data_IF_490313012484
#
_entry.id   IF_490313012484
#
_cell.length_a   1.000
_cell.length_b   1.000
_cell.length_c   1.000
_cell.angle_alpha   90.00
_cell.angle_beta   90.00
_cell.angle_gamma   90.00
#
_symmetry.space_group_name_H-M   'P 1'
#
loop_
_entity.id
_entity.type
_entity.pdbx_description
1 polymer ?
#
# COMPACT_ATOMS: atom_id res chain seq x y z
N UNK A 1 -0.24 -4.64 8.63
CA UNK A 1 0.72 -4.13 8.36
C UNK A 1 1.60 -4.73 7.39
N UNK A 2 2.46 -4.30 6.80
CA UNK A 2 2.79 -5.19 5.60
C UNK A 2 4.31 -4.14 5.85
N UNK A 3 5.08 -4.81 5.36
CA UNK A 3 6.62 -4.88 6.23
C UNK A 3 7.47 -4.24 4.49
N UNK A 4 8.06 -3.10 4.10
CA UNK A 4 8.83 -3.09 2.18
C UNK A 4 10.15 -3.48 2.65
N UNK A 5 10.56 -4.47 2.48
CA UNK A 5 11.73 -4.69 1.91
C UNK A 5 12.62 -4.76 0.74
N UNK A 6 14.18 -4.57 0.67
CA UNK A 6 14.82 -5.28 -0.29
C UNK A 6 14.98 -6.65 0.00
N UNK A 7 14.93 -7.83 -0.94
CA UNK A 7 15.19 -9.09 -1.17
C UNK A 7 16.49 -8.76 -0.47
N UNK A 8 17.94 -8.71 -0.95
CA UNK A 8 18.82 -8.55 -0.30
C UNK A 8 19.71 -7.22 -0.24
N UNK A 9 19.85 -6.43 1.05
CA UNK A 9 20.23 -5.14 1.16
C UNK A 9 21.08 -4.88 0.79
N UNK A 10 22.23 -5.97 0.55
CA UNK A 10 23.71 -5.58 -0.25
C UNK A 10 23.46 -5.68 -1.14
N UNK A 11 22.34 -5.75 -2.38
CA UNK A 11 22.52 -5.41 -4.04
C UNK A 11 21.01 -4.87 -4.13
N UNK A 12 20.60 -3.37 -3.41
CA UNK A 12 19.32 -3.13 -3.40
C UNK A 12 18.61 -3.05 -5.06
N UNK A 13 17.38 -3.09 -5.39
CA UNK A 13 16.72 -3.03 -6.16
C UNK A 13 15.05 -2.63 -6.49
N UNK A 14 14.58 -2.09 -7.91
CA UNK A 14 13.39 -1.25 -7.38
C UNK A 14 12.08 -2.72 -7.01
N UNK A 15 12.59 -3.59 -6.94
CA UNK A 15 11.69 -4.76 -6.54
C UNK A 15 11.17 -4.64 -5.17
N UNK A 16 10.01 -4.25 -4.23
CA UNK A 16 9.73 -4.12 -3.04
C UNK A 16 9.20 -5.78 -2.59
N UNK A 17 9.70 -6.37 -1.28
CA UNK A 17 9.34 -7.30 -1.35
C UNK A 17 8.34 -7.09 0.23
N UNK A 18 7.48 -7.87 0.67
CA UNK A 18 6.95 -8.35 1.91
C UNK A 18 7.68 -8.91 2.76
N UNK A 19 8.54 -8.72 3.97
CA UNK A 19 9.11 -9.62 5.02
C UNK A 19 8.52 -9.11 6.09
N UNK A 20 9.43 -9.71 6.95
CA UNK A 20 9.20 -9.70 8.25
C UNK A 20 10.62 -9.39 9.28
N UNK A 21 10.61 -8.16 9.25
CA UNK A 21 12.26 -7.32 9.53
C UNK A 21 12.98 -7.90 8.75
N UNK A 22 13.04 -8.86 8.12
CA UNK A 22 14.03 -9.29 6.80
C UNK A 22 13.28 -10.47 6.09
N UNK A 23 13.56 -10.89 4.71
CA UNK A 23 13.50 -11.64 4.01
C UNK A 23 13.77 -13.23 4.20
N UNK A 24 14.93 -13.41 4.70
CA UNK A 24 15.41 -14.43 5.54
C UNK A 24 14.17 -15.40 6.41
N UNK A 25 13.90 -14.59 7.16
CA UNK A 25 13.26 -14.78 8.49
C UNK A 25 11.58 -15.03 8.10
N UNK A 26 11.26 -13.94 6.99
CA UNK A 26 9.83 -14.64 6.37
C UNK A 26 10.01 -13.52 4.76
N UNK A 27 9.49 -14.09 4.01
CA UNK A 27 9.67 -13.61 2.72
C UNK A 27 8.23 -13.98 1.95
N UNK A 28 7.09 -13.13 2.03
CA UNK A 28 5.49 -13.24 1.80
C UNK A 28 5.26 -12.73 0.22
N UNK A 29 5.91 -13.22 -0.94
CA UNK A 29 6.09 -12.30 -2.04
C UNK A 29 6.59 -11.11 -1.95
N UNK A 30 6.47 -10.40 -3.57
CA UNK A 30 6.23 -8.73 -4.12
C UNK A 30 5.13 -8.16 -3.40
N UNK A 31 5.80 -6.89 -3.09
CA UNK A 31 4.19 -6.36 -2.47
C UNK A 31 3.38 -5.95 -3.79
N UNK A 32 3.71 -6.35 -4.78
CA UNK A 32 2.45 -6.17 -5.81
C UNK A 32 1.80 -7.25 -6.00
N UNK A 33 1.88 -8.56 -5.50
CA UNK A 33 1.32 -9.47 -5.51
C UNK A 33 0.83 -9.51 -4.12
N UNK A 34 1.05 -9.12 -3.23
CA UNK A 34 0.42 -8.88 -1.74
C UNK A 34 -0.58 -8.06 -1.46
N UNK A 35 -0.88 -6.63 -2.57
CA UNK A 35 -1.71 -5.84 -2.72
C UNK A 35 -2.46 -6.20 -3.59
N UNK A 36 -2.62 -7.18 -4.58
CA UNK A 36 -3.27 -7.53 -5.71
C UNK A 36 -4.04 -8.44 -4.97
N UNK A 37 -3.83 -9.54 -3.93
CA UNK A 37 -4.66 -10.25 -3.33
C UNK A 37 -5.44 -9.28 -2.09
N UNK A 38 -5.36 -8.56 -1.88
CA UNK A 38 -5.86 -7.40 -1.21
C UNK A 38 -6.99 -6.81 -2.31
N UNK A 39 -6.67 -6.62 -3.71
CA UNK A 39 -7.17 -5.70 -4.33
C UNK A 39 -8.75 -7.01 -4.87
N UNK A 40 -7.86 -8.08 -4.63
CA UNK A 40 -9.06 -9.29 -4.86
C UNK A 40 -10.18 -9.17 -3.97
N UNK A 41 -9.57 -9.16 -2.72
CA UNK A 41 -10.71 -9.21 -1.62
C UNK A 41 -11.05 -7.92 -1.62
N UNK A 42 -10.95 -6.84 -1.87
CA UNK A 42 -12.20 -5.76 -2.05
C UNK A 42 -13.20 -5.62 -2.89
N UNK A 43 -12.64 -6.37 -4.20
CA UNK A 43 -13.64 -6.44 -5.19
C UNK A 43 -14.62 -7.60 -5.24
N UNK A 44 -14.47 -8.50 -4.21
CA UNK A 44 -15.29 -9.36 -3.71
C UNK A 44 -16.19 -9.20 -2.65
N UNK A 45 -15.87 -8.16 -1.76
CA UNK A 45 -16.27 -7.44 -0.36
C UNK A 45 -16.73 -6.15 -0.96
N UNK A 46 -17.46 -5.73 -1.50
CA UNK A 46 -17.88 -4.29 -1.99
C UNK A 46 -18.36 -3.72 -0.97
N UNK A 47 -18.51 -3.79 -0.11
CA UNK A 47 -19.01 -3.17 1.34
C UNK A 47 -17.60 -2.81 2.50
N UNK A 48 -16.64 -3.28 2.28
CA UNK A 48 -15.53 -3.66 2.98
C UNK A 48 -14.65 -2.45 2.42
N UNK A 49 -14.18 -1.65 3.81
CA UNK A 49 -13.04 -0.78 3.96
C UNK A 49 -11.99 -1.15 4.93
N UNK A 50 -10.60 -1.16 4.00
CA UNK A 50 -9.62 -1.66 4.91
C UNK A 50 -8.12 -0.49 4.64
N UNK A 51 -7.79 -0.13 5.62
CA UNK A 51 -6.92 0.57 6.48
C UNK A 51 -5.14 -0.49 6.35
N UNK A 52 -4.32 -0.17 5.26
CA UNK A 52 -3.26 -0.90 5.22
C UNK A 52 -1.84 0.09 5.81
N UNK A 53 -1.42 -0.16 6.89
CA UNK A 53 -0.33 0.35 7.53
C UNK A 53 0.91 -0.14 6.47
N UNK A 54 2.01 0.45 6.26
CA UNK A 54 3.05 0.29 5.48
C UNK A 54 4.15 0.64 6.01
N UNK A 55 5.00 -0.31 6.59
CA UNK A 55 6.34 0.15 7.41
C UNK A 55 7.62 -0.27 6.17
N UNK A 56 7.73 1.00 5.61
CA UNK A 56 8.86 1.31 4.73
C UNK A 56 10.15 1.22 5.26
N UNK A 57 10.74 0.12 5.76
CA UNK A 57 11.62 -0.61 6.17
C UNK A 57 13.07 -0.56 5.69
N UNK A 58 13.36 -0.30 4.37
CA UNK A 58 14.68 0.24 3.30
C UNK A 58 14.28 1.53 2.70
N UNK A 59 13.50 2.29 3.01
CA UNK A 59 13.55 3.37 2.62
C UNK A 59 12.84 3.88 1.04
N UNK A 60 12.08 2.96 0.58
CA UNK A 60 11.97 3.16 -0.58
C UNK A 60 10.77 4.38 -0.97
N UNK A 61 11.37 4.84 -2.07
CA UNK A 61 10.85 6.37 -2.98
C UNK A 61 9.39 5.99 -3.08
N UNK A 62 8.91 7.46 -3.23
CA UNK A 62 7.02 7.38 -3.29
C UNK A 62 7.59 7.06 -4.78
N UNK A 63 8.06 6.94 -6.18
CA UNK A 63 7.66 6.77 -7.15
C UNK A 63 7.77 5.13 -7.13
N UNK A 64 8.48 4.15 -6.59
CA UNK A 64 8.78 2.49 -6.54
C UNK A 64 7.74 2.09 -5.34
N UNK A 65 7.65 2.67 -4.53
CA UNK A 65 5.97 2.31 -3.90
C UNK A 65 4.75 2.55 -4.86
N UNK A 66 4.61 3.88 -5.78
CA UNK A 66 3.46 4.24 -6.67
C UNK A 66 2.85 2.98 -7.86
N UNK A 67 4.32 2.85 -8.17
CA UNK A 67 4.42 1.83 -9.29
C UNK A 67 3.59 0.10 -8.69
N UNK A 68 3.74 -0.33 -7.68
CA UNK A 68 3.74 -1.16 -6.98
C UNK A 68 1.55 -0.83 -6.69
N UNK A 69 1.75 0.01 -5.72
CA UNK A 69 0.21 0.24 -5.83
C UNK A 69 -0.84 0.12 -7.40
N UNK A 70 0.10 1.26 -8.60
CA UNK A 70 -0.62 1.14 -10.02
C UNK A 70 -0.68 -0.57 -9.93
N UNK A 71 0.51 -1.07 -10.15
CA UNK A 71 0.74 -2.64 -10.71
C UNK A 71 -0.39 -3.68 -10.03
N UNK A 72 -0.71 -3.21 -8.92
CA UNK A 72 -1.76 -4.17 -8.29
C UNK A 72 -3.03 -4.08 -8.37
N UNK A 73 -3.08 -2.14 -8.66
CA UNK A 73 -4.86 -2.13 -9.05
C UNK A 73 -5.45 -1.71 -8.30
N UNK A 74 -4.92 -1.84 -7.33
CA UNK A 74 -5.49 -1.12 -5.98
C UNK A 74 -5.69 0.31 -5.71
N UNK A 75 -4.92 1.23 -6.15
CA UNK A 75 -4.64 2.82 -6.31
C UNK A 75 -6.59 3.00 -6.64
N UNK A 76 -7.05 2.48 -7.62
CA UNK A 76 -8.52 3.31 -7.93
C UNK A 76 -9.92 2.72 -6.85
N UNK A 77 -9.32 2.00 -5.99
CA UNK A 77 -10.29 2.06 -4.28
C UNK A 77 -9.70 3.15 -3.35
N UNK A 78 -8.36 3.63 -3.59
CA UNK A 78 -7.59 4.51 -2.38
C UNK A 78 -8.57 6.21 -2.48
N UNK A 79 -8.63 6.44 -1.37
CA UNK A 79 -9.24 7.99 -0.39
C UNK A 79 -7.17 7.96 0.01
N UNK A 80 -7.40 9.27 -0.82
CA UNK A 80 -6.42 10.67 -0.37
C UNK A 80 -7.15 11.43 0.18
N UNK A 81 -6.92 11.22 1.60
CA UNK A 81 -7.28 12.89 2.37
C UNK A 81 -6.63 14.24 2.03
N UNK A 82 -7.10 14.77 1.75
CA UNK A 82 -6.61 15.68 1.66
C UNK A 82 -6.16 17.09 3.22
N UNK A 83 -5.42 17.36 3.80
CA UNK A 83 -4.98 17.73 5.16
C UNK A 83 -6.03 19.27 5.31
N UNK A 84 -6.71 19.45 4.47
CA UNK A 84 -7.52 21.17 4.80
C UNK A 84 -8.88 20.10 4.84
N UNK A 85 -9.31 19.01 4.23
CA UNK A 85 -10.63 18.64 4.13
C UNK A 85 -11.63 17.57 5.31
N UNK A 86 -12.52 17.99 5.95
CA UNK A 86 -13.08 16.91 6.35
C UNK A 86 -12.94 15.51 6.63
N UNK A 87 -13.42 14.80 7.45
CA UNK A 87 -13.28 13.46 7.25
C UNK A 87 -14.52 13.01 6.89
N UNK A 88 -14.73 12.48 5.53
CA UNK A 88 -16.10 11.58 5.16
C UNK A 88 -16.46 10.46 6.05
N UNK A 89 -17.50 10.29 5.93
CA UNK A 89 -18.60 9.08 6.85
C UNK A 89 -18.17 7.85 5.92
N UNK A 90 -17.79 6.95 6.79
CA UNK A 90 -17.80 5.65 6.09
C UNK A 90 -18.66 5.15 4.90
N UNK A 91 -19.91 5.23 5.23
CA UNK A 91 -20.84 4.96 4.23
C UNK A 91 -20.92 6.34 3.02
N UNK A 92 -20.00 7.23 2.68
CA UNK A 92 -19.86 8.21 1.86
C UNK A 92 -18.18 7.40 0.85
N UNK A 93 -17.48 7.25 1.93
CA UNK A 93 -16.66 6.50 1.22
C UNK A 93 -16.76 4.95 0.22
N UNK A 94 -17.62 4.11 0.87
CA UNK A 94 -18.16 2.98 0.64
C UNK A 94 -19.06 3.63 -1.16
N UNK A 95 -20.04 4.25 -0.55
CA UNK A 95 -20.49 5.06 -2.06
C UNK A 95 -19.85 5.33 -3.28
N UNK A 96 -18.95 6.50 -2.62
CA UNK A 96 -18.05 6.61 -3.69
C UNK A 96 -17.08 5.44 -4.43
N UNK A 97 -16.68 4.34 -3.67
CA UNK A 97 -15.94 3.18 -3.97
C UNK A 97 -14.73 3.55 -3.56
N UNK A 98 -14.09 4.38 -2.76
CA UNK A 98 -13.03 4.79 -1.96
C UNK A 98 -13.11 3.95 -0.76
N UNK A 99 -12.49 2.84 -0.80
CA UNK A 99 -12.59 2.13 0.12
C UNK A 99 -11.12 1.08 0.79
N UNK A 100 -10.13 1.68 0.37
CA UNK A 100 -8.86 1.73 0.98
C UNK A 100 -8.26 3.19 1.29
N UNK A 101 -7.53 2.73 2.44
CA UNK A 101 -6.77 4.70 3.29
C UNK A 101 -5.02 3.43 3.01
N UNK A 102 -4.49 4.22 3.12
CA UNK A 102 -2.77 3.87 3.14
C UNK A 102 -2.11 4.85 3.85
N UNK A 103 -1.36 4.21 4.78
CA UNK A 103 -0.66 4.85 6.18
C UNK A 103 0.67 4.58 5.42
N UNK A 104 1.58 5.61 5.85
CA UNK A 104 3.24 5.45 5.91
C UNK A 104 4.27 5.36 6.92
N UNK A 105 4.59 4.50 7.82
CA UNK A 105 5.35 5.23 8.60
C UNK A 105 6.44 6.15 8.34
N UNK A 106 7.36 6.19 7.05
CA UNK A 106 7.78 7.08 6.40
C UNK A 106 7.56 6.86 4.72
N UNK A 107 7.95 7.70 4.31
CA UNK A 107 7.54 8.50 2.68
C UNK A 107 8.72 9.61 2.56
N UNK A 108 9.31 9.72 1.32
CA UNK A 108 10.17 10.81 0.58
C UNK A 108 9.46 11.08 -0.28
N UNK A 109 8.49 12.14 -0.36
CA UNK A 109 7.79 12.82 -1.29
C UNK A 109 6.45 12.57 -1.32
N UNK A 110 5.24 13.52 -1.11
CA UNK A 110 4.01 13.50 -1.48
C UNK A 110 3.53 12.80 -2.74
N UNK A 111 4.28 11.90 -3.14
CA UNK A 111 3.91 12.06 -4.67
C UNK A 111 2.80 10.75 -5.43
N UNK A 112 2.09 9.80 -4.17
CA UNK A 112 1.03 9.10 -4.12
C UNK A 112 -0.30 9.26 -4.08
N UNK A 113 -1.55 9.14 -4.91
CA UNK A 113 -2.34 9.13 -5.26
C UNK A 113 -3.33 8.62 -3.83
N UNK A 114 -2.92 8.20 -2.73
CA UNK A 114 -3.46 7.64 -1.88
C UNK A 114 -3.26 8.15 -0.64
#
# INVERSE_FOLDING_TARGET
MLDAHQLDPKQPTDTVRLCHESCALLDAGTMTDGLRTITEFIEDNPREFVVLLIENSDNFNGAVMAKNFDASGITRYAYHKQPADAWPTLAALLDDNKRVMVLFDRLDGRTAPW
#
